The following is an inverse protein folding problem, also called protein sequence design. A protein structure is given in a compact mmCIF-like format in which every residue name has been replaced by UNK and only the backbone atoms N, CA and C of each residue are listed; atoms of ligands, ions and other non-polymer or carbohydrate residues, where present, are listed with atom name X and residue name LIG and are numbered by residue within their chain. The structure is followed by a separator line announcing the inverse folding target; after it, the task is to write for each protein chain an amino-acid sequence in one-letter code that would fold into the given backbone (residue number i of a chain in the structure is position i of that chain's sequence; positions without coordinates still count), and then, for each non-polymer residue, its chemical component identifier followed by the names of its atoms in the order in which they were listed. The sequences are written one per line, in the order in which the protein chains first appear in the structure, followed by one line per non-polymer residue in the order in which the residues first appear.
data_IF_481576958442
#
_entry.id   IF_481576958442
#
_cell.length_a   1.000
_cell.length_b   1.000
_cell.length_c   1.000
_cell.angle_alpha   90.00
_cell.angle_beta   90.00
_cell.angle_gamma   90.00
#
_symmetry.space_group_name_H-M   'P 1'
#
loop_
_entity.id
_entity.type
_entity.pdbx_description
1 polymer ?
#
# COMPACT_ATOMS: atom_id res chain seq x y z
N UNK A 1 -0.37 -5.58 12.66
CA UNK A 1 -0.90 -6.38 11.20
C UNK A 1 -0.05 -5.96 10.10
N UNK A 2 1.11 -6.78 9.23
CA UNK A 2 1.45 -6.13 8.23
C UNK A 2 0.70 -6.51 7.11
N UNK A 3 0.80 -5.45 5.93
CA UNK A 3 0.54 -6.09 5.15
C UNK A 3 1.61 -5.89 3.68
N UNK A 4 1.71 -7.04 3.03
CA UNK A 4 2.85 -6.87 1.82
C UNK A 4 2.41 -6.46 0.90
N UNK A 5 2.92 -5.32 0.28
CA UNK A 5 3.06 -4.48 -1.05
C UNK A 5 4.04 -5.28 -2.04
N UNK A 6 3.30 -6.19 -2.98
CA UNK A 6 4.28 -6.67 -4.04
C UNK A 6 4.81 -6.23 -4.95
N UNK A 7 4.92 -5.44 -5.25
CA UNK A 7 5.03 -4.92 -6.75
C UNK A 7 5.48 -3.00 -7.02
N UNK A 8 4.19 -2.71 -6.88
CA UNK A 8 4.32 -0.96 -6.84
C UNK A 8 4.41 -0.89 -8.35
N UNK A 9 5.24 0.47 -8.46
CA UNK A 9 5.21 1.16 -9.87
C UNK A 9 6.81 0.16 -10.64
N UNK A 10 6.97 -0.48 -9.69
CA UNK A 10 8.48 -1.17 -10.09
C UNK A 10 8.39 -2.48 -11.08
N UNK A 11 9.09 -2.33 -11.68
CA UNK A 11 9.30 -3.84 -12.43
C UNK A 11 10.67 -4.27 -12.47
N UNK A 12 10.38 -5.10 -14.26
CA UNK A 12 11.80 -5.77 -14.26
C UNK A 12 13.21 -5.42 -14.30
N UNK A 13 13.02 -4.34 -14.58
CA UNK A 13 14.42 -3.25 -14.84
C UNK A 13 15.19 -3.10 -13.46
N UNK A 14 14.56 -3.05 -12.22
CA UNK A 14 15.04 -3.11 -11.07
C UNK A 14 16.01 -4.27 -10.21
N UNK A 15 16.11 -5.02 -11.28
CA UNK A 15 16.93 -5.97 -10.70
C UNK A 15 16.83 -6.97 -9.85
N UNK A 16 15.38 -6.86 -9.39
CA UNK A 16 14.96 -8.09 -8.35
C UNK A 16 13.78 -8.81 -9.22
N UNK A 17 13.55 -9.88 -8.38
CA UNK A 17 12.35 -10.84 -9.14
C UNK A 17 10.85 -9.92 -8.24
N UNK A 18 10.54 -8.94 -9.33
CA UNK A 18 9.65 -8.18 -8.83
C UNK A 18 8.43 -8.16 -9.67
N UNK A 19 7.45 -8.97 -8.76
CA UNK A 19 6.24 -9.66 -9.72
C UNK A 19 5.37 -9.42 -10.54
N UNK A 20 5.43 -9.33 -12.22
CA UNK A 20 5.06 -8.37 -12.95
C UNK A 20 3.86 -9.49 -13.64
N UNK A 21 3.81 -10.71 -13.28
CA UNK A 21 2.80 -11.55 -14.13
C UNK A 21 1.59 -11.55 -12.80
N UNK A 22 0.12 -12.34 -13.41
CA UNK A 22 -0.74 -12.96 -12.45
C UNK A 22 -0.21 -13.87 -11.31
N UNK A 23 0.51 -14.85 -12.32
CA UNK A 23 1.29 -15.88 -11.50
C UNK A 23 2.48 -16.01 -10.35
N UNK A 24 3.23 -14.87 -10.85
CA UNK A 24 4.13 -14.42 -9.80
C UNK A 24 3.46 -13.49 -8.89
N UNK A 25 2.61 -12.74 -9.31
CA UNK A 25 1.94 -12.12 -7.95
C UNK A 25 1.27 -13.12 -6.79
N UNK A 26 0.97 -13.87 -7.89
CA UNK A 26 -0.52 -15.12 -6.72
C UNK A 26 0.78 -16.10 -6.20
N UNK A 27 2.04 -16.52 -6.30
CA UNK A 27 3.58 -17.12 -5.59
C UNK A 27 4.02 -16.45 -4.85
N UNK A 28 4.30 -15.12 -5.19
CA UNK A 28 4.90 -14.11 -3.98
C UNK A 28 3.87 -13.77 -3.06
N UNK A 29 2.89 -13.42 -3.41
CA UNK A 29 1.68 -13.44 -2.63
C UNK A 29 1.78 -14.59 -1.14
N UNK A 30 1.52 -15.96 -2.03
CA UNK A 30 1.19 -17.06 -1.06
C UNK A 30 2.90 -17.07 0.27
N UNK A 31 3.85 -16.65 -0.49
CA UNK A 31 5.08 -16.88 0.48
C UNK A 31 4.87 -16.61 1.08
N UNK A 32 4.70 -14.31 1.14
CA UNK A 32 4.88 -13.86 1.81
C UNK A 32 3.39 -14.33 3.11
N UNK A 33 2.10 -14.15 3.07
CA UNK A 33 1.29 -14.78 3.89
C UNK A 33 1.72 -15.91 4.28
N UNK A 34 2.17 -17.12 3.91
CA UNK A 34 3.41 -18.28 4.79
C UNK A 34 4.24 -17.75 5.73
N UNK A 35 4.58 -16.75 5.34
CA UNK A 35 5.54 -15.74 6.88
C UNK A 35 4.73 -14.97 7.47
N UNK A 36 3.69 -15.32 7.26
CA UNK A 36 2.61 -13.69 8.19
C UNK A 36 2.21 -12.81 8.10
N UNK A 37 2.56 -12.37 6.73
CA UNK A 37 1.18 -11.24 6.12
C UNK A 37 -0.32 -11.31 6.39
N UNK A 38 -1.04 -10.54 6.72
CA UNK A 38 -1.88 -10.62 6.84
C UNK A 38 -2.82 -10.11 5.83
N UNK A 39 -2.27 -9.22 4.94
CA UNK A 39 -2.91 -8.49 4.01
C UNK A 39 -2.17 -8.49 2.26
N UNK A 40 -2.73 -8.52 1.27
CA UNK A 40 -1.61 -8.37 0.19
C UNK A 40 -2.30 -6.97 -0.19
N UNK A 41 -1.16 -6.23 -1.04
CA UNK A 41 -1.61 -5.01 -1.68
C UNK A 41 -0.91 -5.58 -3.05
N UNK A 42 -1.29 -4.92 -4.48
CA UNK A 42 -0.73 -5.42 -5.49
C UNK A 42 -1.11 -4.21 -6.55
N UNK A 43 -0.13 -3.95 -7.60
CA UNK A 43 -0.55 -3.31 -8.58
C UNK A 43 -0.64 -4.57 -10.40
N UNK A 44 -1.47 -4.31 -10.30
CA UNK A 44 -2.00 -4.67 -11.38
C UNK A 44 -1.21 -4.62 -13.00
N UNK A 45 -0.88 -5.47 -13.51
CA UNK A 45 0.22 -5.27 -15.22
C UNK A 45 -0.13 -5.57 -15.99
N UNK A 46 -0.21 -4.41 -17.23
CA UNK A 46 -0.52 -4.87 -18.27
C UNK A 46 0.76 -6.22 -18.71
N UNK A 47 -0.13 -6.84 -20.12
CA UNK A 47 1.23 -7.51 -20.69
C UNK A 47 2.51 -6.63 -21.11
N UNK A 48 2.65 -5.23 -21.31
CA UNK A 48 3.75 -4.63 -21.06
C UNK A 48 4.52 -4.20 -19.69
N UNK A 49 3.81 -4.53 -18.93
CA UNK A 49 4.25 -4.57 -17.68
C UNK A 49 4.35 -3.45 -17.00
N UNK A 50 3.64 -2.33 -17.64
CA UNK A 50 2.80 -1.51 -16.96
C UNK A 50 1.60 -1.56 -16.06
N UNK A 51 1.32 -0.43 -14.80
CA UNK A 51 0.52 -0.27 -14.13
C UNK A 51 -1.16 -0.29 -14.76
N UNK A 52 -1.99 -0.85 -14.60
CA UNK A 52 -3.15 -0.48 -15.24
C UNK A 52 -4.55 -0.97 -14.23
N UNK A 53 -5.67 0.23 -14.44
CA UNK A 53 -6.66 -0.04 -13.81
C UNK A 53 -7.79 -0.68 -14.87
N UNK A 54 -7.67 -1.79 -15.81
CA UNK A 54 -8.35 -2.56 -17.20
C UNK A 54 -9.07 -3.05 -16.18
N UNK A 55 -10.10 -3.22 -16.06
CA UNK A 55 -11.17 -4.34 -15.46
C UNK A 55 -10.72 -5.81 -15.68
N UNK A 56 -10.18 -6.29 -16.96
CA UNK A 56 -9.94 -7.41 -17.29
C UNK A 56 -9.35 -8.21 -16.63
N UNK A 57 -7.56 -7.06 -16.60
CA UNK A 57 -6.35 -7.50 -16.06
C UNK A 57 -6.70 -7.35 -14.37
N UNK A 58 -7.28 -6.77 -13.85
CA UNK A 58 -7.92 -6.48 -12.70
C UNK A 58 -8.48 -7.94 -12.14
N UNK A 59 -9.40 -8.02 -12.59
CA UNK A 59 -9.97 -9.55 -12.50
C UNK A 59 -8.92 -10.55 -12.38
N UNK A 60 -8.01 -10.94 -13.70
CA UNK A 60 -7.14 -12.56 -13.65
C UNK A 60 -6.36 -12.11 -12.63
N UNK A 61 -5.97 -10.87 -12.23
CA UNK A 61 -4.74 -10.72 -11.18
C UNK A 61 -5.32 -10.94 -9.95
N UNK A 62 -6.80 -10.40 -9.56
CA UNK A 62 -7.68 -11.37 -8.33
C UNK A 62 -8.26 -12.29 -7.92
N UNK A 63 -8.17 -12.89 -8.87
CA UNK A 63 -8.84 -14.47 -9.56
C UNK A 63 -7.35 -15.41 -9.18
N UNK A 64 -6.80 -15.10 -9.77
CA UNK A 64 -5.18 -16.16 -9.50
C UNK A 64 -4.63 -16.15 -8.22
N UNK A 65 -4.42 -14.58 -8.05
CA UNK A 65 -4.18 -14.64 -6.04
C UNK A 65 -5.10 -14.78 -5.12
N UNK A 66 -6.42 -15.19 -5.58
CA UNK A 66 -7.21 -15.70 -4.35
C UNK A 66 -7.20 -17.30 -4.19
N UNK A 67 -6.84 -17.74 -5.36
CA UNK A 67 -6.74 -19.08 -5.52
C UNK A 67 -6.02 -19.74 -4.81
N UNK A 68 -4.42 -18.60 -3.96
CA UNK A 68 -3.24 -19.10 -3.08
C UNK A 68 -3.80 -18.79 -2.06
N UNK A 69 -4.46 -17.38 -1.44
CA UNK A 69 -4.66 -17.02 -0.16
C UNK A 69 -5.40 -16.65 -0.03
N UNK A 70 -5.70 -16.28 1.20
CA UNK A 70 -7.16 -16.39 1.64
C UNK A 70 -7.19 -15.02 2.54
N UNK A 71 -6.42 -14.49 2.83
CA UNK A 71 -6.33 -13.11 3.22
C UNK A 71 -6.86 -12.19 2.03
N UNK A 72 -7.05 -11.13 2.82
CA UNK A 72 -7.93 -9.79 1.71
C UNK A 72 -6.97 -9.05 0.99
N UNK A 73 -7.38 -9.20 -0.27
CA UNK A 73 -6.27 -8.75 -0.92
C UNK A 73 -6.97 -7.48 -1.87
N UNK A 74 -5.73 -6.31 -1.75
CA UNK A 74 -6.10 -4.75 -2.04
C UNK A 74 -5.83 -4.43 -3.39
N UNK A 75 -5.77 -3.54 -4.08
CA UNK A 75 -5.41 -3.18 -5.64
C UNK A 75 -4.79 -1.19 -5.25
N UNK A 76 -4.21 -1.23 -6.30
CA UNK A 76 -3.86 0.27 -6.82
C UNK A 76 -5.26 1.02 -7.17
N UNK A 77 -5.53 2.25 -6.60
CA UNK A 77 -6.30 3.24 -8.23
C UNK A 77 -5.01 4.30 -8.76
N UNK A 78 -3.71 4.29 -7.99
CA UNK A 78 -2.74 5.69 -8.27
C UNK A 78 -3.24 6.27 -9.93
N UNK A 79 -3.00 7.81 -9.66
CA UNK A 79 -3.10 8.15 -10.62
C UNK A 79 -1.49 7.84 -12.15
N UNK A 80 -0.69 7.11 -11.85
CA UNK A 80 0.15 6.48 -12.42
C UNK A 80 -0.21 5.71 -13.38
N UNK A 81 -1.45 4.98 -13.28
CA UNK A 81 -1.72 4.05 -13.77
C UNK A 81 -2.54 4.58 -15.13
N UNK A 82 -3.39 5.46 -14.48
CA UNK A 82 -4.63 5.97 -15.52
C UNK A 82 -4.30 7.64 -14.65
N UNK A 83 -3.86 8.90 -15.35
CA UNK A 83 -3.58 9.78 -15.60
C UNK A 83 -4.85 11.10 -15.44
N UNK A 84 -5.83 10.80 -16.42
CA UNK A 84 -6.77 11.50 -16.43
C UNK A 84 -7.72 11.35 -15.57
N UNK A 85 -8.66 11.68 -14.86
CA UNK A 85 -9.59 11.54 -13.69
C UNK A 85 -10.53 10.80 -13.98
N UNK A 86 -11.31 11.62 -15.04
CA UNK A 86 -12.53 11.14 -15.39
C UNK A 86 -12.66 9.30 -16.31
N UNK A 87 -11.39 9.06 -16.98
CA UNK A 87 -11.35 7.90 -17.53
C UNK A 87 -10.46 6.89 -16.31
N UNK A 88 -10.31 7.42 -15.22
CA UNK A 88 -9.58 6.55 -13.72
C UNK A 88 -11.23 6.35 -13.43
N UNK A 89 -11.97 7.29 -12.84
CA UNK A 89 -13.41 6.91 -12.08
C UNK A 89 -14.08 5.90 -13.28
N UNK A 90 -14.10 5.82 -14.38
CA UNK A 90 -14.74 4.93 -15.20
C UNK A 90 -14.36 3.64 -15.26
N UNK A 91 -12.49 3.30 -15.54
CA UNK A 91 -12.27 2.21 -15.28
C UNK A 91 -12.06 1.63 -13.93
N UNK A 92 -12.57 2.06 -12.30
CA UNK A 92 -12.84 1.85 -11.50
C UNK A 92 -14.22 1.35 -11.38
N UNK A 93 -15.06 2.48 -12.03
CA UNK A 93 -16.27 1.57 -12.29
C UNK A 93 -16.57 0.78 -13.28
N UNK A 94 -16.22 0.53 -13.93
CA UNK A 94 -15.76 -0.96 -14.85
C UNK A 94 -15.66 -2.18 -14.37
N UNK A 95 -14.86 -2.01 -13.17
CA UNK A 95 -14.77 -3.55 -12.17
C UNK A 95 -15.85 -4.56 -12.10
N UNK A 96 -15.38 -5.87 -12.48
CA UNK A 96 -16.58 -6.86 -12.43
C UNK A 96 -16.39 -7.51 -11.60
N UNK A 97 -14.74 -7.85 -11.15
CA UNK A 97 -14.41 -8.30 -10.11
C UNK A 97 -13.68 -7.49 -8.70
N UNK A 98 -14.05 -7.37 -7.48
CA UNK A 98 -13.73 -6.49 -6.55
C UNK A 98 -12.71 -6.71 -5.54
N UNK A 99 -11.86 -5.90 -5.32
CA UNK A 99 -10.84 -6.24 -4.61
C UNK A 99 -11.54 -5.93 -2.78
N UNK A 100 -11.39 -6.49 -2.21
CA UNK A 100 -11.18 -6.29 -0.73
C UNK A 100 -11.29 -5.04 -0.23
N UNK A 101 -10.14 -4.12 -0.42
CA UNK A 101 -9.69 -2.94 -0.37
C UNK A 101 -8.83 -2.51 -1.64
N UNK A 102 -9.14 -0.84 -1.71
CA UNK A 102 -8.45 -0.52 -2.98
C UNK A 102 -7.54 1.65 -1.85
N UNK A 103 -6.46 1.19 -2.13
CA UNK A 103 -5.47 2.70 -1.93
C UNK A 103 -6.36 3.62 -2.72
N UNK A 104 -6.28 4.69 -2.33
CA UNK A 104 -6.46 6.15 -3.10
C UNK A 104 -6.26 7.06 -2.22
N UNK A 105 -5.50 7.89 -3.10
CA UNK A 105 -4.65 9.38 -2.39
C UNK A 105 -5.02 10.19 -2.90
N UNK A 106 -5.24 10.95 -1.66
CA UNK A 106 -5.99 12.00 -1.42
C UNK A 106 -5.64 13.09 -2.05
N UNK A 107 -4.13 13.41 -2.54
CA UNK A 107 -3.66 14.51 -3.56
C UNK A 107 -4.37 14.17 -4.51
N UNK A 108 -4.06 13.24 -5.16
CA UNK A 108 -4.83 13.25 -6.27
C UNK A 108 -6.13 13.73 -7.05
N UNK A 109 -6.30 14.84 -8.03
CA UNK A 109 -7.78 14.83 -8.77
C UNK A 109 -8.68 13.93 -8.54
N UNK A 110 -9.92 14.14 -8.50
CA UNK A 110 -10.74 12.76 -8.96
C UNK A 110 -10.60 11.90 -7.28
N UNK A 111 -10.12 11.99 -6.35
CA UNK A 111 -9.72 10.87 -5.29
C UNK A 111 -11.08 10.58 -4.45
N UNK A 112 -12.13 11.75 -4.13
CA UNK A 112 -13.63 11.42 -3.52
C UNK A 112 -14.04 10.83 -4.63
N UNK A 113 -14.01 11.10 -5.57
CA UNK A 113 -15.31 10.39 -6.58
C UNK A 113 -15.14 8.62 -6.69
N UNK A 114 -13.26 8.56 -6.52
CA UNK A 114 -12.91 7.25 -6.45
C UNK A 114 -13.33 6.68 -5.62
N UNK A 115 -13.52 7.27 -4.77
CA UNK A 115 -13.33 6.48 -2.74
C UNK A 115 -14.66 6.44 -2.97
N UNK A 116 -15.73 7.10 -3.29
CA UNK A 116 -17.26 7.41 -3.27
C UNK A 116 -18.30 5.86 -4.12
N UNK A 117 -16.86 6.03 -5.36
CA UNK A 117 -17.69 4.41 -6.48
C UNK A 117 -17.34 3.61 -5.01
N UNK A 118 -16.00 3.13 -5.14
CA UNK A 118 -15.54 2.22 -4.49
C UNK A 118 -16.40 1.73 -2.63
N UNK A 119 -16.77 2.87 -2.26
CA UNK A 119 -17.16 2.59 -1.04
C UNK A 119 -18.70 2.11 -1.05
N UNK A 120 -19.50 3.02 -2.31
CA UNK A 120 -20.70 2.39 -2.48
C UNK A 120 -20.89 1.17 -3.31
N UNK A 121 -19.92 0.60 -3.53
CA UNK A 121 -19.57 -1.18 -4.24
C UNK A 121 -19.53 -1.95 -3.24
N UNK A 122 -18.85 -2.04 -1.45
CA UNK A 122 -18.34 -2.59 -0.84
C UNK A 122 -17.14 -2.54 -0.60
N UNK A 123 -16.22 -1.41 -0.99
CA UNK A 123 -14.79 -2.36 -1.54
C UNK A 123 -14.46 -0.96 0.05
N UNK A 124 -13.17 -1.68 0.96
CA UNK A 124 -12.99 -1.02 1.85
C UNK A 124 -11.67 0.14 0.91
N UNK A 125 -12.10 1.15 1.80
CA UNK A 125 -10.69 2.43 0.79
C UNK A 125 -9.77 2.29 2.20
N UNK A 126 -8.49 2.52 1.74
CA UNK A 126 -7.30 2.87 2.38
C UNK A 126 -6.49 4.39 1.68
N UNK A 127 -6.97 5.58 2.72
CA UNK A 127 -7.32 6.52 2.19
C UNK A 127 -5.40 6.90 2.40
N UNK A 128 -5.17 7.38 1.05
CA UNK A 128 -3.35 7.30 0.99
C UNK A 128 -3.38 8.99 1.07
N UNK A 129 -2.62 9.01 2.20
CA UNK A 129 -2.06 10.34 2.65
C UNK A 129 -0.83 10.21 2.53
N UNK A 130 -0.27 11.13 1.80
CA UNK A 130 1.36 11.58 1.64
C UNK A 130 2.06 12.42 2.01
N UNK A 131 3.23 12.18 2.76
CA UNK A 131 4.28 13.58 3.59
C UNK A 131 4.46 14.45 2.13
N UNK A 132 4.43 15.76 2.87
CA UNK A 132 4.44 17.12 2.28
C UNK A 132 4.00 17.08 0.70
N UNK A 133 2.38 16.55 1.25
CA UNK A 133 1.34 16.92 0.12
C UNK A 133 0.24 17.69 0.94
N UNK A 134 -0.41 18.14 0.20
CA UNK A 134 -1.93 18.39 0.78
C UNK A 134 -3.10 17.51 1.17
N UNK A 135 -3.04 16.26 0.95
CA UNK A 135 -3.48 15.11 1.10
C UNK A 135 -4.15 15.36 2.46
N UNK A 136 -3.52 15.65 3.59
CA UNK A 136 -3.94 15.39 4.91
C UNK A 136 -4.96 16.54 5.32
N UNK A 137 -4.67 17.56 4.86
CA UNK A 137 -5.77 18.95 4.55
C UNK A 137 -7.18 18.55 3.91
N UNK A 138 -6.87 17.92 2.75
CA UNK A 138 -8.15 17.59 1.92
C UNK A 138 -8.94 16.53 2.87
N UNK A 139 -8.20 15.29 3.05
CA UNK A 139 -8.87 14.46 3.81
C UNK A 139 -10.01 14.91 5.41
N UNK A 140 -8.98 15.91 6.17
CA UNK A 140 -9.68 16.41 7.09
C UNK A 140 -11.17 17.54 7.23
N UNK A 141 -11.53 17.53 5.95
CA UNK A 141 -12.42 18.09 5.31
C UNK A 141 -13.47 17.21 4.74
N UNK A 142 -12.93 16.10 3.96
CA UNK A 142 -13.94 14.93 3.32
C UNK A 142 -15.22 14.70 3.77
N UNK A 143 -16.23 14.50 3.24
CA UNK A 143 -17.31 13.67 4.16
C UNK A 143 -17.56 12.76 4.17
N UNK A 144 -16.41 11.51 3.13
CA UNK A 144 -15.89 10.20 3.16
C UNK A 144 -14.61 10.10 4.56
N UNK A 145 -14.21 10.82 4.95
CA UNK A 145 -13.06 10.37 6.16
C UNK A 145 -13.73 9.42 7.25
N UNK A 146 -14.39 9.50 7.52
CA UNK A 146 -14.94 8.30 8.84
C UNK A 146 -15.67 7.18 8.26
N UNK A 147 -15.86 7.52 6.86
CA UNK A 147 -16.29 5.62 6.06
C UNK A 147 -15.27 5.00 5.39
N UNK A 148 -14.05 5.43 5.35
CA UNK A 148 -12.77 4.64 5.03
C UNK A 148 -12.53 3.58 5.75
N UNK A 149 -11.85 2.50 5.22
CA UNK A 149 -11.74 0.96 6.09
C UNK A 149 -10.32 1.68 6.89
N UNK A 150 -10.20 2.39 6.89
CA UNK A 150 -8.47 3.01 7.17
C UNK A 150 -7.65 4.49 6.54
N UNK A 151 -6.87 5.29 7.58
CA UNK A 151 -5.69 6.05 6.89
C UNK A 151 -4.21 5.02 6.81
N UNK A 152 -4.00 5.51 5.01
CA UNK A 152 -3.00 5.12 4.80
C UNK A 152 -1.96 6.14 4.54
N UNK A 153 -1.04 6.35 6.02
CA UNK A 153 -0.23 7.40 6.22
C UNK A 153 1.21 6.76 5.02
N UNK A 154 1.35 7.69 4.33
CA UNK A 154 2.86 7.28 4.08
C UNK A 154 3.96 8.41 3.60
N UNK A 155 4.75 8.10 4.03
CA UNK A 155 6.19 8.80 4.28
C UNK A 155 7.12 8.54 2.76
N UNK A 156 7.16 10.02 2.32
CA UNK A 156 7.80 9.57 0.73
C UNK A 156 9.09 10.26 0.63
N UNK A 157 9.45 10.89 1.87
CA UNK A 157 10.91 11.14 2.46
C UNK A 157 11.48 9.66 2.56
N UNK A 158 13.14 9.43 1.39
CA UNK A 158 13.94 8.65 1.20
C UNK A 158 14.87 8.61 1.90
N UNK A 159 14.98 9.62 3.44
CA UNK A 159 16.21 9.53 3.92
C UNK A 159 16.08 9.08 5.05
N UNK A 160 16.94 7.86 5.52
CA UNK A 160 16.44 7.20 6.98
C UNK A 160 16.68 8.31 7.77
N UNK A 161 17.38 9.30 7.94
CA UNK A 161 17.84 10.11 9.35
C UNK A 161 16.68 10.93 9.32
N UNK A 162 15.64 11.49 8.67
CA UNK A 162 14.87 12.48 8.86
C UNK A 162 13.55 11.60 7.99
N UNK A 163 13.04 10.95 7.83
CA UNK A 163 12.07 10.19 7.51
C UNK A 163 11.01 9.68 9.00
N UNK A 164 11.77 9.51 10.02
CA UNK A 164 10.76 9.45 11.23
C UNK A 164 10.18 10.57 11.74
N UNK A 165 10.73 11.70 11.29
CA UNK A 165 10.70 13.08 11.69
C UNK A 165 9.66 13.43 10.89
N UNK A 166 9.15 13.22 9.55
CA UNK A 166 8.68 13.21 8.25
C UNK A 166 7.42 12.11 8.62
N UNK A 167 7.33 11.11 9.28
CA UNK A 167 6.41 10.71 9.76
C UNK A 167 5.62 10.96 11.28
N UNK A 168 5.93 11.65 11.88
CA UNK A 168 5.68 12.21 13.14
C UNK A 168 5.16 13.75 12.48
N UNK A 169 5.39 14.04 11.50
CA UNK A 169 5.05 15.64 11.03
C UNK A 169 3.45 14.73 10.32
N UNK A 170 3.67 13.70 9.49
CA UNK A 170 2.48 13.40 8.89
C UNK A 170 1.42 12.88 10.02
N UNK A 171 1.78 12.29 10.82
CA UNK A 171 0.84 12.20 12.09
C UNK A 171 0.15 13.22 12.75
N UNK A 172 0.88 14.09 12.94
CA UNK A 172 0.46 15.34 13.37
C UNK A 172 -0.45 15.95 12.79
N UNK A 173 0.16 16.13 11.80
CA UNK A 173 -1.07 16.93 10.28
C UNK A 173 -2.61 16.04 10.33
N UNK A 174 -2.50 14.30 10.25
CA UNK A 174 -3.66 13.99 10.34
C UNK A 174 -4.45 13.97 11.58
N UNK A 175 -3.68 14.24 12.57
CA UNK A 175 -4.62 14.08 13.71
C UNK A 175 -5.39 13.20 14.27
N UNK A 176 -6.71 13.28 14.98
CA UNK A 176 -7.20 12.05 15.77
C UNK A 176 -8.45 12.16 15.49
N UNK A 177 -9.13 13.20 14.68
CA UNK A 177 -10.52 13.50 14.15
C UNK A 177 -11.13 12.78 13.31
N UNK A 178 -10.46 11.63 12.33
CA UNK A 178 -10.65 10.80 11.65
C UNK A 178 -11.30 9.45 12.22
N UNK A 179 -11.16 9.37 13.51
CA UNK A 179 -11.46 7.94 14.08
C UNK A 179 -11.22 6.77 13.37
N UNK A 180 -10.64 6.48 12.30
CA UNK A 180 -9.53 5.33 12.08
C UNK A 180 -8.81 4.73 11.90
N UNK A 181 -8.48 3.92 12.00
CA UNK A 181 -7.23 2.92 12.20
C UNK A 181 -6.15 3.58 11.19
N UNK A 182 -5.03 3.95 11.58
CA UNK A 182 -3.78 4.26 10.87
C UNK A 182 -2.80 3.07 10.40
N UNK A 183 -2.23 3.17 9.31
CA UNK A 183 -0.98 2.33 8.76
C UNK A 183 -0.56 3.25 8.24
N UNK A 184 0.87 3.11 8.74
CA UNK A 184 2.16 3.83 8.93
C UNK A 184 3.20 3.01 7.86
N UNK A 185 3.99 3.51 6.77
CA UNK A 185 4.84 3.06 6.10
C UNK A 185 5.36 4.17 5.71
N UNK A 186 6.86 3.90 4.98
CA UNK A 186 7.75 4.77 4.52
C UNK A 186 8.40 3.78 3.26
N UNK A 187 9.05 4.94 2.18
CA UNK A 187 9.60 4.16 1.29
C UNK A 187 11.00 4.60 0.83
N UNK A 188 11.79 3.53 -0.16
CA UNK A 188 13.61 3.44 0.11
C UNK A 188 14.10 3.29 1.47
N UNK A 189 15.14 4.59 1.12
CA UNK A 189 15.36 4.26 2.59
C UNK A 189 14.68 4.78 4.25
N UNK A 190 13.56 5.40 3.74
CA UNK A 190 12.47 5.88 4.83
C UNK A 190 11.75 4.41 5.37
N UNK A 191 11.79 3.22 4.46
CA UNK A 191 11.22 2.24 5.06
C UNK A 191 11.08 1.67 5.81
N UNK A 192 12.36 1.07 6.81
CA UNK A 192 12.78 0.88 7.83
C UNK A 192 12.81 1.44 8.81
N UNK A 193 13.24 2.73 8.46
CA UNK A 193 12.70 3.66 9.92
C UNK A 193 11.53 3.88 10.40
N UNK A 194 10.30 4.31 9.84
CA UNK A 194 9.31 4.38 9.62
C UNK A 194 8.40 3.39 10.24
N UNK A 195 8.89 1.80 9.45
CA UNK A 195 8.25 1.05 10.14
C UNK A 195 8.55 0.41 11.42
N UNK A 196 9.72 0.17 11.88
CA UNK A 196 9.83 0.53 13.59
C UNK A 196 9.39 1.77 14.59
N UNK A 197 9.30 2.90 13.79
CA UNK A 197 7.80 3.56 14.68
C UNK A 197 6.96 3.59 14.51
N UNK A 198 6.42 2.69 13.31
CA UNK A 198 4.74 2.11 13.37
C UNK A 198 4.82 0.92 14.78
N UNK A 199 6.02 -0.03 14.93
CA UNK A 199 5.40 -0.62 15.83
C UNK A 199 5.59 -0.25 17.02
N UNK A 200 6.31 1.16 17.30
CA UNK A 200 6.89 1.53 19.00
C UNK A 200 5.60 2.38 18.78
N UNK A 201 4.59 2.71 17.73
CA UNK A 201 3.63 3.44 18.42
C UNK A 201 2.27 2.45 18.59
N UNK A 202 2.51 1.05 17.89
CA UNK A 202 1.89 -0.17 17.78
C UNK A 202 0.29 0.14 16.76
N UNK A 203 1.03 0.69 15.41
CA UNK A 203 0.11 1.26 14.60
C UNK A 203 0.37 -0.36 13.77
N UNK A 204 -0.60 -0.35 12.52
CA UNK A 204 -0.24 -1.60 11.73
C UNK A 204 0.89 -0.84 10.65
N UNK A 205 1.73 -1.31 9.97
CA UNK A 205 2.48 -1.48 8.47
C UNK A 205 2.47 -2.19 7.37
N UNK A 206 2.58 -1.84 6.42
CA UNK A 206 3.13 -2.45 5.04
C UNK A 206 4.45 -2.96 4.94
N UNK A 207 5.06 -3.51 4.32
CA UNK A 207 6.32 -3.77 3.86
C UNK A 207 6.10 -4.91 2.27
N UNK A 208 7.07 -4.46 1.54
CA UNK A 208 7.58 -5.28 0.37
C UNK A 208 8.37 -4.74 -0.66
N UNK A 209 8.89 -5.02 -2.03
CA UNK A 209 9.76 -5.07 -2.77
C UNK A 209 8.48 -3.49 -3.33
N UNK A 210 7.66 -3.47 -3.32
CA UNK A 210 7.15 -1.71 -3.27
C UNK A 210 7.56 -1.36 -2.93
N UNK A 211 8.22 -1.29 -1.82
CA UNK A 211 8.54 0.02 -0.48
C UNK A 211 10.22 -0.10 -0.33
N UNK A 212 10.42 -1.16 -0.56
CA UNK A 212 11.95 -1.09 -0.78
C UNK A 212 12.74 -2.50 -1.36
N UNK A 213 14.13 -2.57 -1.89
CA UNK A 213 14.83 -3.53 -2.76
C UNK A 213 15.85 -3.80 -1.52
N UNK A 214 15.85 -3.26 -0.34
CA UNK A 214 17.04 -3.55 0.50
C UNK A 214 16.30 -4.19 1.88
N UNK A 215 17.24 -4.95 2.96
CA UNK A 215 17.19 -5.39 4.06
C UNK A 215 17.77 -4.04 4.78
N UNK A 216 17.44 -4.10 6.24
CA UNK A 216 17.98 -3.49 7.44
C UNK A 216 19.54 -3.44 7.19
N UNK A 217 20.11 -4.52 6.59
CA UNK A 217 21.35 -4.57 6.61
C UNK A 217 22.29 -4.06 5.83
N UNK A 218 21.06 -3.81 4.54
CA UNK A 218 21.91 -2.81 3.18
C UNK A 218 22.04 -4.50 2.05
N UNK A 219 21.54 -5.34 2.57
CA UNK A 219 21.84 -6.60 1.55
C UNK A 219 20.22 -5.91 0.63
N UNK A 220 20.44 -6.56 -0.74
CA UNK A 220 19.45 -6.40 -1.55
C UNK A 220 18.45 -7.85 -1.16
N UNK A 221 16.93 -7.42 -1.31
CA UNK A 221 16.03 -8.27 -0.86
C UNK A 221 16.04 -9.76 -1.94
N UNK A 222 15.67 -10.71 -1.66
CA UNK A 222 15.19 -11.86 -2.69
C UNK A 222 13.71 -12.13 -3.00
N UNK A 223 13.41 -11.69 -2.21
CA UNK A 223 11.65 -11.61 -2.34
C UNK A 223 11.02 -10.96 -1.46
N UNK A 224 9.40 -10.49 -1.38
CA UNK A 224 8.41 -9.74 -0.59
C UNK A 224 8.53 -10.43 0.63
N UNK A 225 8.44 -12.16 0.88
CA UNK A 225 8.51 -13.10 1.97
C UNK A 225 9.54 -12.37 2.63
N UNK A 226 11.10 -12.36 2.44
CA UNK A 226 11.97 -12.24 2.81
C UNK A 226 12.06 -10.77 3.43
N UNK A 227 10.82 -9.77 2.97
CA UNK A 227 10.95 -8.83 3.51
C UNK A 227 10.16 -8.05 4.26
N UNK A 228 9.18 -9.08 4.20
CA UNK A 228 7.81 -9.31 5.51
C UNK A 228 8.40 -10.24 6.59
N UNK A 229 9.33 -11.60 6.77
CA UNK A 229 9.70 -11.77 7.80
C UNK A 229 10.42 -11.15 8.37
N UNK A 230 11.73 -10.31 8.12
CA UNK A 230 12.23 -9.17 8.74
C UNK A 230 11.22 -8.29 9.61
N UNK A 231 10.36 -7.44 8.80
CA UNK A 231 9.57 -6.53 9.09
C UNK A 231 8.24 -7.05 10.37
N UNK A 232 8.07 -8.14 10.33
CA UNK A 232 7.82 -8.80 11.45
C UNK A 232 8.49 -9.16 12.56
N UNK A 233 9.93 -9.31 12.11
CA UNK A 233 10.52 -8.79 13.22
C UNK A 233 10.93 -7.23 13.87
N UNK A 234 11.31 -6.64 13.31
CA UNK A 234 11.43 -5.48 13.67
C UNK A 234 10.26 -4.25 13.67
N UNK A 235 9.09 -5.05 13.22
CA UNK A 235 7.98 -4.40 13.80
C UNK A 235 7.64 -4.89 15.32
N UNK A 236 7.91 -5.90 16.09
CA UNK A 236 7.54 -6.42 16.93
C UNK A 236 8.69 -6.45 18.18
N UNK A 237 9.79 -5.99 17.44
CA UNK A 237 10.88 -5.42 18.58
C UNK A 237 10.20 -3.73 19.46
N UNK A 238 9.97 -3.83 20.31
CA UNK A 238 9.68 -2.92 21.01
C UNK A 238 10.99 -3.09 21.98
N UNK A 239 11.63 -1.81 21.79
CA UNK A 239 13.06 -1.52 22.67
C UNK A 239 12.34 -1.20 24.02
N UNK A 240 12.61 -2.78 25.07
CA UNK A 240 12.26 -2.86 26.31
C UNK A 240 13.11 -1.46 26.84
N UNK A 241 12.94 -0.30 26.36
CA UNK A 241 12.94 0.69 28.09
C UNK A 241 12.39 0.64 28.78
N UNK A 242 13.44 -0.19 30.17
CA UNK A 242 12.96 -0.05 31.36
C UNK A 242 12.91 1.62 31.96
#
# INVERSE_FOLDING_TARGET
MVQVCLNGVRGAVDGVMVPVSPGAMADAAAEAVAVGATEVHVHPKSPCGDDTLSPRVLAVTLDVIRARVTVPVGVTTGAWAEPEPAVRLERVRGWTVLPDHASVNWHEPGAEEVAAVLLDRGVGVEAGIWSGTDGAARFAVSPLRSKVLRVLAEVTDPDADTAEASARALLAELGTGHCRPVLLHGEDGGAWPVLRLAGRLGLATRMGLEDTLFLPNGERALSNAQLVAEALVQHGCHDGAA
#
